data_IF_776928024590
#
_entry.id   IF_776928024590
#
_cell.length_a   1.000
_cell.length_b   1.000
_cell.length_c   1.000
_cell.angle_alpha   90.00
_cell.angle_beta   90.00
_cell.angle_gamma   90.00
#
_symmetry.space_group_name_H-M   'P 1'
#
loop_
_entity.id
_entity.type
_entity.pdbx_description
1 polymer ?
#
# COMPACT_ATOMS: atom_id res chain seq x y z
N UNK A 1 -5.02 -22.43 13.86
CA UNK A 1 -4.71 -21.07 13.34
C UNK A 1 -6.71 -21.10 12.85
N UNK A 2 -7.25 -20.64 13.20
CA UNK A 2 -8.70 -20.54 12.99
C UNK A 2 -8.65 -19.44 12.25
N UNK A 3 -9.10 -19.92 10.55
CA UNK A 3 -9.22 -18.78 9.56
C UNK A 3 -10.49 -17.91 9.78
N UNK A 4 -10.31 -16.69 9.90
CA UNK A 4 -10.81 -15.59 10.02
C UNK A 4 -11.37 -14.99 8.75
N UNK A 5 -12.39 -15.83 8.45
CA UNK A 5 -13.11 -14.72 6.79
C UNK A 5 -14.13 -14.12 7.41
N UNK A 6 -14.04 -12.86 7.46
CA UNK A 6 -15.28 -11.96 7.76
C UNK A 6 -16.19 -12.26 6.20
N UNK A 7 -17.40 -12.82 6.97
CA UNK A 7 -18.22 -13.42 6.12
C UNK A 7 -19.99 -12.11 6.26
N UNK A 8 -19.70 -11.06 5.20
CA UNK A 8 -21.12 -10.18 5.24
C UNK A 8 -22.44 -10.75 5.19
N UNK A 9 -23.46 -10.20 5.87
CA UNK A 9 -24.52 -10.45 6.02
C UNK A 9 -25.76 -10.81 5.02
N UNK A 10 -26.33 -11.53 4.46
CA UNK A 10 -27.09 -11.60 3.72
C UNK A 10 -27.45 -10.15 2.97
N UNK A 11 -28.07 -9.34 3.68
CA UNK A 11 -28.78 -7.97 3.53
C UNK A 11 -27.67 -7.09 3.25
N UNK A 12 -26.16 -7.24 3.63
CA UNK A 12 -25.51 -6.27 3.13
C UNK A 12 -24.88 -6.74 1.77
N UNK A 13 -24.66 -7.95 1.62
CA UNK A 13 -24.53 -8.57 0.44
C UNK A 13 -25.67 -8.46 -0.86
N UNK A 14 -26.74 -8.32 -0.31
CA UNK A 14 -28.03 -8.10 -1.38
C UNK A 14 -27.50 -6.50 -1.28
N UNK A 15 -27.18 -5.85 -0.91
CA UNK A 15 -27.17 -4.32 -0.87
C UNK A 15 -25.97 -3.85 -1.97
N UNK A 16 -25.05 -4.73 -1.32
CA UNK A 16 -23.80 -4.44 -2.14
C UNK A 16 -23.79 -4.71 -3.74
N UNK A 17 -24.67 -6.03 -4.44
CA UNK A 17 -25.16 -6.60 -5.56
C UNK A 17 -26.37 -5.23 -6.32
N UNK A 18 -26.86 -4.94 -5.47
CA UNK A 18 -27.58 -3.57 -6.60
C UNK A 18 -27.24 -2.44 -6.57
N UNK A 19 -26.16 -1.88 -5.38
CA UNK A 19 -24.95 -1.33 -6.39
C UNK A 19 -24.45 -1.29 -7.07
N UNK A 20 -23.42 -2.37 -7.29
CA UNK A 20 -22.92 -2.48 -8.05
C UNK A 20 -23.57 -3.02 -9.35
N UNK A 21 -24.67 -3.28 -9.38
CA UNK A 21 -25.38 -3.69 -10.52
C UNK A 21 -25.84 -2.05 -11.08
N UNK A 22 -26.33 -1.14 -10.11
CA UNK A 22 -26.34 0.24 -10.49
C UNK A 22 -25.35 1.09 -11.38
N UNK A 23 -24.09 0.75 -11.05
CA UNK A 23 -22.59 1.43 -11.60
C UNK A 23 -22.44 0.49 -12.37
N UNK A 24 -22.98 -0.98 -12.99
CA UNK A 24 -22.92 -1.52 -14.17
C UNK A 24 -20.92 -2.04 -14.15
N UNK A 25 -20.64 -2.32 -12.79
CA UNK A 25 -19.44 -2.84 -12.05
C UNK A 25 -19.63 -4.09 -11.61
N UNK A 26 -19.00 -5.23 -11.44
CA UNK A 26 -18.74 -6.04 -10.07
C UNK A 26 -18.59 -6.04 -8.99
N UNK A 27 -19.27 -7.00 -8.57
CA UNK A 27 -19.38 -6.72 -6.55
C UNK A 27 -17.86 -6.58 -6.27
N UNK A 28 -16.67 -7.11 -6.54
CA UNK A 28 -16.03 -7.04 -6.36
C UNK A 28 -14.85 -6.09 -6.83
N UNK A 29 -14.99 -5.70 -7.64
CA UNK A 29 -14.85 -3.88 -8.31
C UNK A 29 -15.38 -2.99 -7.14
N UNK A 30 -16.53 -3.29 -6.63
CA UNK A 30 -17.27 -2.00 -6.10
C UNK A 30 -16.42 -1.94 -4.80
N UNK A 31 -16.58 -2.93 -4.37
CA UNK A 31 -15.88 -3.63 -2.41
C UNK A 31 -14.56 -3.08 -2.52
N UNK A 32 -13.51 -3.14 -3.59
CA UNK A 32 -12.51 -3.24 -3.85
C UNK A 32 -12.40 -1.41 -3.91
N UNK A 33 -12.96 -0.64 -4.55
CA UNK A 33 -13.44 0.73 -4.90
C UNK A 33 -13.77 1.39 -3.34
N UNK A 34 -14.80 0.56 -2.77
CA UNK A 34 -15.28 0.99 -1.33
C UNK A 34 -13.67 0.63 -0.29
N UNK A 35 -12.86 -0.06 -0.36
CA UNK A 35 -11.76 -0.10 0.37
C UNK A 35 -10.52 0.93 0.04
N UNK A 36 -10.61 1.00 -1.41
CA UNK A 36 -9.08 1.89 -1.62
C UNK A 36 -10.36 3.56 -1.46
N UNK A 37 -11.42 3.83 -1.31
CA UNK A 37 -11.87 5.38 -1.21
C UNK A 37 -11.65 4.98 0.57
N UNK A 38 -12.28 3.94 1.15
CA UNK A 38 -12.34 3.88 2.62
C UNK A 38 -10.45 4.72 3.40
N UNK A 39 -9.75 3.52 2.78
CA UNK A 39 -8.17 3.60 2.83
C UNK A 39 -7.51 5.40 2.32
N UNK A 40 -8.32 5.83 1.33
CA UNK A 40 -8.03 7.34 0.71
C UNK A 40 -8.55 8.32 1.31
N UNK A 41 -9.55 8.31 2.33
CA UNK A 41 -10.53 9.23 3.01
C UNK A 41 -9.74 9.13 4.03
N UNK A 42 -9.63 7.96 4.75
CA UNK A 42 -9.27 8.03 5.65
C UNK A 42 -7.45 8.82 5.47
N UNK A 43 -7.54 9.89 5.78
CA UNK A 43 -6.40 11.15 5.21
C UNK A 43 -4.90 9.79 5.45
N UNK A 44 -4.36 9.63 3.95
CA UNK A 44 -3.51 8.52 3.54
C UNK A 44 -2.00 8.72 4.14
N UNK A 45 -2.05 9.17 5.23
CA UNK A 45 -0.71 8.87 6.56
C UNK A 45 -1.53 7.46 7.25
N UNK A 46 -0.57 6.63 7.62
CA UNK A 46 -1.34 5.85 8.95
C UNK A 46 -1.36 6.97 9.60
N UNK A 47 -2.59 6.69 10.78
CA UNK A 47 -2.19 7.29 12.05
C UNK A 47 -0.65 7.26 12.77
N UNK A 48 0.14 8.11 12.53
CA UNK A 48 1.84 8.52 12.78
C UNK A 48 0.91 9.36 14.00
N UNK A 49 0.69 8.68 14.95
CA UNK A 49 0.59 9.01 16.05
C UNK A 49 1.99 9.48 16.07
N UNK A 50 2.40 10.72 16.00
CA UNK A 50 4.12 11.42 16.49
C UNK A 50 4.25 10.58 17.49
N UNK A 51 6.08 10.24 17.53
CA UNK A 51 6.49 9.72 18.32
C UNK A 51 6.40 10.08 19.60
N UNK A 52 6.10 11.77 19.61
CA UNK A 52 5.96 12.34 20.63
C UNK A 52 4.69 11.73 21.62
N UNK A 53 3.33 11.52 21.13
CA UNK A 53 2.35 11.28 21.67
C UNK A 53 2.28 9.66 22.06
N UNK A 54 3.42 8.93 21.89
CA UNK A 54 3.67 7.49 22.25
C UNK A 54 4.89 7.46 22.88
N UNK A 55 5.71 8.41 22.44
CA UNK A 55 7.56 8.21 23.25
C UNK A 55 7.34 9.47 24.24
N UNK A 56 7.42 9.13 25.68
CA UNK A 56 7.66 10.07 26.62
C UNK A 56 9.53 9.94 26.64
N UNK A 57 9.98 11.25 26.39
CA UNK A 57 11.20 11.45 26.04
C UNK A 57 11.71 11.39 27.71
N UNK A 58 12.37 10.59 28.22
CA UNK A 58 13.20 10.31 29.11
C UNK A 58 13.90 12.04 29.69
N UNK A 59 13.20 12.26 30.09
CA UNK A 59 14.27 13.77 31.10
C UNK A 59 15.35 14.00 31.71
N UNK A 60 15.30 12.37 31.88
CA UNK A 60 16.47 12.52 33.15
C UNK A 60 17.57 10.95 32.74
N UNK A 61 18.91 11.53 32.93
CA UNK A 61 19.74 10.69 32.72
C UNK A 61 20.83 10.22 33.67
N UNK A 62 19.90 9.76 34.99
CA UNK A 62 20.60 9.17 36.11
C UNK A 62 18.84 8.05 36.31
N UNK A 63 19.30 6.96 36.30
CA UNK A 63 18.14 5.66 36.73
C UNK A 63 17.00 5.95 35.87
N UNK A 64 17.18 4.77 35.29
CA UNK A 64 15.67 4.69 33.54
C UNK A 64 14.46 4.11 34.54
N UNK A 65 13.91 5.08 35.25
CA UNK A 65 12.46 5.07 35.46
C UNK A 65 11.67 5.99 34.84
N UNK A 66 10.54 5.35 33.82
CA UNK A 66 9.61 5.85 33.48
C UNK A 66 8.61 6.43 33.93
N UNK A 67 8.23 6.96 34.51
CA UNK A 67 6.87 7.18 35.20
C UNK A 67 5.76 7.05 33.97
N UNK A 68 4.96 6.28 34.32
CA UNK A 68 3.48 6.65 33.13
C UNK A 68 2.54 6.85 34.18
N UNK A 69 1.35 7.73 34.14
CA UNK A 69 0.24 8.07 34.56
C UNK A 69 -0.97 7.41 33.44
N UNK A 70 -2.22 6.45 33.84
CA UNK A 70 -3.10 6.13 32.97
C UNK A 70 -4.05 6.28 33.76
N UNK A 71 -5.05 6.58 33.38
CA UNK A 71 -6.73 6.52 34.44
C UNK A 71 -7.54 4.73 33.93
N UNK A 72 -7.77 4.40 35.00
CA UNK A 72 -8.68 3.19 34.65
C UNK A 72 -9.68 3.44 35.34
N UNK A 73 -10.83 2.85 34.59
CA UNK A 73 -12.22 2.87 34.91
C UNK A 73 -12.29 2.96 36.20
N UNK A 74 -13.72 3.12 36.79
CA UNK A 74 -13.50 3.22 38.45
C UNK A 74 -14.04 1.14 38.90
N UNK A 75 -14.90 0.50 38.18
CA UNK A 75 -14.83 -0.43 38.37
C UNK A 75 -13.58 -1.51 37.96
N UNK A 76 -13.29 -0.97 37.01
CA UNK A 76 -11.41 -2.10 36.81
C UNK A 76 -11.09 -1.45 38.41
N UNK A 77 -10.92 -0.29 38.75
CA UNK A 77 -9.77 -0.14 39.94
C UNK A 77 -10.78 -0.76 41.02
N UNK A 78 -12.26 -0.59 41.30
CA UNK A 78 -12.48 -1.44 42.59
C UNK A 78 -11.82 -2.84 42.38
N UNK A 79 -12.16 -3.64 40.86
CA UNK A 79 -11.85 -4.58 40.97
C UNK A 79 -10.49 -5.75 41.24
N UNK A 80 -9.45 -4.53 40.72
CA UNK A 80 -8.18 -5.14 41.46
C UNK A 80 -7.54 -4.73 42.45
N UNK A 81 -8.46 -3.58 43.53
CA UNK A 81 -8.34 -3.16 44.86
C UNK A 81 -8.50 -4.76 45.03
N UNK A 82 -9.82 -5.21 44.82
CA UNK A 82 -10.40 -6.36 45.86
C UNK A 82 -9.60 -7.73 45.77
N UNK A 83 -8.89 -7.69 44.35
CA UNK A 83 -8.27 -9.10 44.24
C UNK A 83 -6.72 -8.79 44.99
N UNK A 84 -5.89 -7.93 45.10
CA UNK A 84 -5.02 -7.78 46.28
C UNK A 84 -5.84 -7.76 47.28
N UNK A 85 -6.25 -7.65 47.60
CA UNK A 85 -7.04 -7.37 49.26
C UNK A 85 -7.45 -8.79 50.03
N UNK A 86 -7.52 -9.32 49.11
CA UNK A 86 -7.72 -11.18 49.11
C UNK A 86 -6.74 -11.78 49.34
N UNK A 87 -5.42 -11.09 49.22
CA UNK A 87 -4.22 -11.73 49.50
C UNK A 87 -4.32 -13.38 48.54
N UNK A 88 -4.73 -13.49 47.66
CA UNK A 88 -4.86 -14.83 47.28
C UNK A 88 -3.42 -15.38 46.15
N UNK A 89 -3.30 -14.09 45.63
CA UNK A 89 -2.21 -13.99 44.71
C UNK A 89 -0.72 -13.15 44.95
N UNK A 90 -0.11 -13.54 44.46
CA UNK A 90 2.09 -13.00 44.85
C UNK A 90 1.57 -10.94 44.60
N UNK A 91 0.52 -10.52 44.54
CA UNK A 91 0.59 -9.02 44.46
C UNK A 91 0.49 -8.20 45.78
N UNK A 92 1.38 -7.35 45.95
CA UNK A 92 0.95 -6.46 47.12
C UNK A 92 0.69 -5.44 46.55
N UNK A 93 0.62 -5.03 45.82
CA UNK A 93 0.15 -3.38 45.82
C UNK A 93 -0.95 -3.51 44.21
N UNK A 94 -1.61 -2.75 43.77
CA UNK A 94 -2.49 -2.75 42.85
C UNK A 94 -1.86 -2.54 41.09
N UNK A 95 -0.94 -1.40 41.62
CA UNK A 95 0.49 -1.17 40.53
C UNK A 95 1.02 -2.78 40.34
N UNK A 96 1.46 -3.67 41.15
CA UNK A 96 1.69 -5.06 40.73
C UNK A 96 1.00 -5.72 39.47
N UNK A 97 0.08 -5.69 39.80
CA UNK A 97 -1.38 -6.47 39.08
C UNK A 97 -1.41 -5.58 37.36
N UNK A 98 -1.01 -4.37 37.71
CA UNK A 98 -0.81 -3.46 36.48
C UNK A 98 0.20 -3.84 35.70
N UNK A 99 1.59 -3.45 35.93
CA UNK A 99 3.05 -3.86 35.31
C UNK A 99 2.86 -5.42 35.09
N UNK A 100 2.39 -6.48 35.66
CA UNK A 100 1.99 -7.83 35.17
C UNK A 100 1.38 -7.58 34.07
N UNK A 101 -0.22 -7.31 33.94
CA UNK A 101 -0.84 -7.28 32.92
C UNK A 101 -0.41 -6.40 31.69
N UNK A 102 0.19 -5.49 31.81
CA UNK A 102 1.11 -4.33 30.82
C UNK A 102 2.14 -5.79 30.17
N UNK A 103 2.98 -6.69 31.16
CA UNK A 103 4.07 -7.27 30.60
C UNK A 103 3.63 -7.86 29.75
N UNK A 104 2.40 -8.87 30.34
CA UNK A 104 1.77 -10.42 29.26
C UNK A 104 0.91 -9.63 28.40
N UNK A 105 0.20 -8.51 27.86
CA UNK A 105 -0.06 -7.93 27.20
C UNK A 105 0.53 -7.21 26.04
N UNK A 106 2.00 -6.89 26.51
CA UNK A 106 2.84 -6.27 25.54
C UNK A 106 3.92 -7.25 24.46
N UNK A 107 3.58 -8.42 25.32
CA UNK A 107 4.53 -9.59 25.00
C UNK A 107 3.53 -10.72 23.92
N UNK A 108 2.27 -10.50 24.77
CA UNK A 108 1.29 -11.24 23.51
C UNK A 108 1.12 -10.75 22.49
N UNK A 109 1.59 -8.77 22.34
CA UNK A 109 1.96 -8.39 21.27
C UNK A 109 2.36 -8.22 20.24
N UNK A 110 3.42 -8.18 20.78
CA UNK A 110 5.15 -8.28 20.36
C UNK A 110 5.20 -10.07 19.59
N UNK A 111 4.48 -10.69 20.08
CA UNK A 111 4.63 -12.39 19.71
C UNK A 111 3.70 -12.25 18.83
N UNK A 112 2.64 -12.14 18.46
CA UNK A 112 1.25 -11.99 17.85
C UNK A 112 1.70 -10.69 17.16
N UNK A 113 2.64 -10.25 16.29
CA UNK A 113 2.86 -8.28 15.40
C UNK A 113 2.04 -8.51 14.59
N UNK A 114 2.23 -10.14 14.06
CA UNK A 114 1.58 -10.46 12.68
C UNK A 114 0.54 -11.11 12.80
N UNK A 115 -0.86 -10.49 13.35
CA UNK A 115 -2.37 -11.04 13.43
C UNK A 115 -3.18 -10.91 12.21
N UNK A 116 -2.27 -11.49 11.14
CA UNK A 116 -2.48 -11.77 9.61
C UNK A 116 -2.93 -10.75 9.16
N UNK A 117 -2.50 -9.26 9.24
CA UNK A 117 -2.48 -7.63 8.96
C UNK A 117 -1.50 -7.79 8.16
N UNK A 118 -0.53 -7.95 8.40
CA UNK A 118 1.06 -7.99 7.19
C UNK A 118 0.73 -8.85 6.23
N UNK A 119 0.70 -10.03 6.49
CA UNK A 119 -0.11 -10.56 5.32
C UNK A 119 -0.79 -10.29 4.63
N UNK A 120 -2.31 -9.79 4.84
CA UNK A 120 -3.16 -9.26 4.25
C UNK A 120 -2.47 -8.10 3.19
N UNK A 121 -1.88 -7.08 4.17
CA UNK A 121 -1.46 -5.79 3.62
C UNK A 121 -0.60 -6.21 2.40
N UNK A 122 0.80 -7.75 2.71
CA UNK A 122 1.45 -7.63 1.66
C UNK A 122 0.65 -7.90 0.35
N UNK A 123 -0.52 -8.96 0.43
CA UNK A 123 -1.40 -9.62 -0.99
C UNK A 123 -1.83 -7.83 -1.56
N UNK A 124 -2.49 -6.75 -0.27
CA UNK A 124 -3.34 -5.90 -0.69
C UNK A 124 -1.97 -5.39 -1.94
N UNK A 125 -0.72 -4.89 -1.30
CA UNK A 125 0.62 -4.33 -2.08
C UNK A 125 0.82 -4.52 -3.56
N UNK A 126 0.80 -6.42 -3.38
CA UNK A 126 0.76 -6.88 -4.14
C UNK A 126 -0.07 -6.94 -5.60
N UNK A 127 -1.55 -6.85 -4.82
CA UNK A 127 -2.37 -7.00 -6.08
C UNK A 127 -2.61 -5.26 -6.83
N UNK A 128 -2.42 -4.31 -5.61
CA UNK A 128 -2.28 -2.81 -6.59
C UNK A 128 -1.13 -2.33 -7.43
N UNK A 129 -0.33 -3.36 -6.86
CA UNK A 129 1.15 -3.33 -8.26
C UNK A 129 0.81 -4.35 -9.37
N UNK A 130 -0.06 -5.26 -9.36
CA UNK A 130 -0.67 -5.99 -10.43
C UNK A 130 -1.46 -5.42 -11.56
N UNK A 131 -2.21 -4.31 -10.83
CA UNK A 131 -3.25 -3.59 -11.85
C UNK A 131 -2.56 -2.22 -12.19
N UNK A 132 -1.72 -1.83 -11.36
CA UNK A 132 -0.81 -0.70 -11.54
C UNK A 132 -0.16 -1.16 -13.03
N UNK A 133 0.73 -2.47 -13.21
CA UNK A 133 1.43 -2.91 -14.27
C UNK A 133 0.12 -2.81 -15.58
N UNK A 134 -0.80 -3.18 -15.08
CA UNK A 134 -2.16 -3.55 -16.36
C UNK A 134 -2.71 -2.49 -16.76
N UNK A 135 -2.93 -1.45 -15.92
CA UNK A 135 -3.53 -0.01 -16.43
C UNK A 135 -2.25 0.70 -17.28
N UNK A 136 -0.58 0.19 -17.20
CA UNK A 136 0.24 1.31 -17.61
C UNK A 136 0.63 0.21 -19.00
N UNK A 137 -0.19 -1.06 -19.15
CA UNK A 137 0.35 -1.41 -20.00
C UNK A 137 -0.94 -1.21 -21.00
N UNK A 138 -2.07 -1.35 -20.29
CA UNK A 138 -3.55 -0.75 -21.76
C UNK A 138 -2.91 0.53 -21.80
N UNK A 139 -2.75 1.45 -21.01
CA UNK A 139 -2.62 2.95 -21.45
C UNK A 139 -1.16 2.71 -22.70
N UNK A 140 -0.35 2.48 -22.14
CA UNK A 140 0.90 2.23 -23.46
C UNK A 140 0.44 1.82 -24.68
N UNK A 141 -0.50 0.11 -24.99
CA UNK A 141 -0.90 -0.21 -25.83
C UNK A 141 -2.09 1.28 -26.86
N UNK A 142 -2.77 1.46 -26.25
CA UNK A 142 -3.52 2.92 -26.69
C UNK A 142 -2.65 3.73 -27.35
N UNK A 143 -1.71 4.01 -26.38
CA UNK A 143 -0.53 5.67 -27.15
C UNK A 143 -0.15 4.53 -28.20
N UNK A 144 0.28 3.78 -28.31
CA UNK A 144 1.15 3.11 -29.63
C UNK A 144 0.14 2.93 -30.76
N UNK A 145 -1.26 2.50 -30.26
CA UNK A 145 -2.40 2.52 -31.53
C UNK A 145 -2.53 3.69 -32.21
N UNK A 146 -2.70 4.58 -31.51
CA UNK A 146 -2.32 6.47 -31.66
C UNK A 146 -1.15 7.18 -32.55
N UNK A 147 -0.19 6.75 -31.72
CA UNK A 147 0.82 6.47 -32.89
C UNK A 147 0.92 5.92 -34.04
N UNK A 148 0.50 4.83 -34.29
CA UNK A 148 0.55 4.50 -35.26
C UNK A 148 -0.17 4.82 -36.64
N UNK A 149 -1.60 5.33 -36.18
CA UNK A 149 -2.03 6.32 -36.55
C UNK A 149 -0.95 7.53 -37.34
N UNK A 150 -0.78 7.85 -36.31
CA UNK A 150 -0.03 8.81 -36.95
C UNK A 150 1.28 9.09 -37.84
N UNK A 151 1.84 8.11 -37.56
CA UNK A 151 2.83 7.60 -38.30
C UNK A 151 2.43 7.08 -40.06
N UNK A 152 1.24 6.54 -40.10
CA UNK A 152 1.00 6.44 -41.31
C UNK A 152 0.73 7.78 -41.77
N UNK A 153 -0.01 8.44 -41.26
CA UNK A 153 -0.44 10.18 -41.98
C UNK A 153 0.48 10.60 -41.93
N UNK A 154 1.93 10.79 -41.77
CA UNK A 154 2.73 11.67 -42.22
C UNK A 154 3.25 11.27 -43.63
N UNK A 155 3.65 12.68 -43.43
CA UNK A 155 3.93 12.75 -45.43
C UNK A 155 4.99 11.71 -46.19
N UNK A 156 6.13 11.95 -45.05
CA UNK A 156 7.48 11.48 -45.67
C UNK A 156 7.93 10.47 -44.58
N UNK A 157 9.04 9.74 -44.92
CA UNK A 157 9.69 9.02 -44.37
C UNK A 157 10.66 9.58 -43.34
N UNK A 158 11.11 10.68 -43.48
CA UNK A 158 11.78 11.92 -42.39
C UNK A 158 11.27 11.98 -41.22
N UNK A 159 9.45 12.25 -41.45
CA UNK A 159 8.80 13.02 -40.44
C UNK A 159 8.52 11.27 -39.51
N UNK A 160 8.33 10.61 -40.02
CA UNK A 160 7.59 9.10 -39.48
C UNK A 160 8.90 8.74 -38.74
N UNK A 161 10.41 8.97 -39.00
CA UNK A 161 11.12 8.41 -37.90
C UNK A 161 11.75 9.38 -37.14
N UNK A 162 11.41 10.53 -37.09
CA UNK A 162 11.65 11.66 -36.51
C UNK A 162 10.55 11.35 -35.22
N UNK A 163 9.71 10.96 -35.60
CA UNK A 163 8.72 11.26 -34.29
C UNK A 163 8.57 9.27 -33.46
N UNK A 164 9.24 8.73 -34.30
CA UNK A 164 9.07 7.32 -33.75
C UNK A 164 10.63 7.77 -33.02
N UNK A 165 11.80 7.97 -33.24
CA UNK A 165 12.74 8.40 -32.50
C UNK A 165 12.60 9.29 -31.52
N UNK A 166 11.57 10.07 -31.46
CA UNK A 166 11.41 11.24 -29.75
C UNK A 166 10.40 10.33 -29.41
N UNK A 167 9.47 9.48 -29.36
CA UNK A 167 9.63 8.62 -28.44
C UNK A 167 10.14 7.70 -27.79
N UNK A 168 11.10 6.92 -28.83
CA UNK A 168 12.03 5.93 -28.38
C UNK A 168 13.04 6.48 -26.96
N UNK A 169 13.43 7.75 -27.18
CA UNK A 169 14.75 8.77 -26.63
C UNK A 169 13.88 9.33 -25.01
N UNK A 170 12.48 9.81 -25.53
CA UNK A 170 11.87 9.67 -23.96
C UNK A 170 11.25 8.19 -23.13
N UNK A 171 11.25 7.45 -23.74
CA UNK A 171 11.44 5.67 -23.49
C UNK A 171 12.74 5.48 -22.94
N UNK A 172 14.17 5.51 -23.39
CA UNK A 172 15.20 5.73 -22.71
C UNK A 172 15.25 6.69 -21.92
N UNK A 173 15.15 7.60 -21.49
CA UNK A 173 14.71 8.42 -20.66
C UNK A 173 14.03 7.90 -19.68
N UNK A 174 13.04 6.96 -19.57
CA UNK A 174 12.58 6.30 -18.38
C UNK A 174 13.61 5.19 -17.33
N UNK A 175 12.92 5.35 -15.86
CA UNK A 175 13.95 4.35 -15.13
C UNK A 175 14.00 3.25 -15.70
N UNK A 176 14.91 2.29 -15.07
CA UNK A 176 15.80 1.09 -16.07
C UNK A 176 14.53 0.36 -15.07
N UNK A 177 13.88 -0.65 -15.90
CA UNK A 177 12.66 -1.20 -15.56
C UNK A 177 12.77 -2.65 -16.32
N UNK A 178 11.50 -3.11 -16.32
CA UNK A 178 11.33 -4.27 -17.14
C UNK A 178 10.35 -3.39 -17.94
N UNK A 179 9.55 -2.29 -17.90
CA UNK A 179 8.79 -1.98 -18.84
C UNK A 179 9.22 -1.00 -19.76
N UNK A 180 10.37 -0.44 -19.67
CA UNK A 180 11.14 -0.08 -20.41
C UNK A 180 11.79 -0.44 -21.82
N UNK A 181 12.40 -2.20 -21.18
CA UNK A 181 12.52 -2.81 -21.98
C UNK A 181 11.50 -3.45 -22.90
N UNK A 182 10.52 -3.52 -22.29
CA UNK A 182 9.21 -4.45 -22.93
C UNK A 182 8.76 -3.16 -24.19
N UNK A 183 8.99 -2.14 -23.45
CA UNK A 183 8.35 -1.06 -24.51
C UNK A 183 9.69 -0.57 -26.09
N UNK A 184 10.69 -0.69 -25.03
CA UNK A 184 11.01 -0.75 -26.47
C UNK A 184 11.92 -2.11 -27.62
N UNK A 185 11.51 -2.96 -26.85
CA UNK A 185 11.31 -4.13 -27.57
C UNK A 185 9.93 -3.55 -28.48
N UNK A 186 8.79 -4.19 -28.01
CA UNK A 186 7.69 -3.48 -28.71
C UNK A 186 7.54 -2.61 -30.16
N UNK A 187 8.26 -1.49 -29.46
CA UNK A 187 8.30 -0.13 -30.65
C UNK A 187 9.14 -0.90 -32.24
N UNK A 188 10.85 -1.52 -31.47
CA UNK A 188 11.48 -2.03 -32.46
C UNK A 188 10.97 -2.79 -33.59
N UNK A 189 9.73 -4.34 -32.94
CA UNK A 189 9.29 -5.46 -33.35
C UNK A 189 8.04 -4.72 -34.59
N UNK A 190 7.34 -3.36 -33.94
CA UNK A 190 6.34 -2.75 -34.84
C UNK A 190 6.85 -1.84 -35.97
N UNK A 191 8.00 -0.86 -35.82
CA UNK A 191 8.63 -0.25 -36.78
C UNK A 191 9.80 -0.42 -36.88
N UNK A 192 10.64 -1.46 -37.44
CA UNK A 192 12.16 -2.15 -37.59
C UNK A 192 13.12 -1.29 -38.56
N UNK A 193 12.18 -0.89 -39.50
CA UNK A 193 12.44 0.09 -40.27
C UNK A 193 12.41 1.82 -40.46
N UNK A 194 11.96 1.98 -39.52
CA UNK A 194 12.02 3.45 -39.14
C UNK A 194 12.85 3.93 -38.06
N UNK A 195 13.92 2.92 -37.26
CA UNK A 195 14.25 3.33 -36.19
C UNK A 195 15.55 3.61 -36.75
N UNK A 196 16.40 5.22 -36.72
CA UNK A 196 17.49 5.08 -36.95
C UNK A 196 18.51 4.29 -35.84
N UNK A 197 19.74 3.21 -36.99
CA UNK A 197 20.54 2.65 -35.64
C UNK A 197 21.28 3.59 -34.97
N UNK A 198 20.95 4.13 -34.08
CA UNK A 198 21.84 4.75 -32.80
C UNK A 198 23.22 4.89 -33.30
N UNK A 199 23.53 6.15 -33.96
CA UNK A 199 24.68 6.49 -34.73
C UNK A 199 25.77 7.12 -33.38
N UNK A 200 26.18 6.42 -32.54
CA UNK A 200 27.14 6.94 -31.54
C UNK A 200 28.56 7.79 -32.24
N UNK A 201 28.67 8.20 -33.66
CA UNK A 201 29.13 9.05 -34.08
C UNK A 201 28.96 10.28 -34.13
N UNK A 202 27.41 10.78 -33.75
CA UNK A 202 27.08 11.86 -34.00
C UNK A 202 26.79 13.02 -32.82
N UNK A 203 27.21 12.23 -31.70
CA UNK A 203 27.41 12.38 -29.80
C UNK A 203 28.80 13.31 -29.63
N UNK A 204 29.72 13.28 -30.90
CA UNK A 204 31.16 13.32 -30.68
C UNK A 204 31.25 14.93 -30.55
N UNK A 205 30.06 15.86 -29.80
CA UNK A 205 30.08 17.28 -29.74
C UNK A 205 29.78 17.39 -28.40
N UNK A 206 30.13 16.48 -27.32
CA UNK A 206 30.59 16.84 -26.10
C UNK A 206 31.85 16.91 -25.48
#
# INVERSE_FOLDING_TARGET
>A
MKDTRIRLSEKETTSLKEVAKSQNITQATLLHRIVKEYLSSASGQPISLPDDQFVFRSSDTHHHHTNMRFALPVDMASAIAGLVDRGHYPYRTREDVIRDSLFHRLEWLNTNKDLGLGASLRRFRAIDRILSEEEQETEFADRLAKMDVLVRGAPDDAERRSLINQVLDEIREMPSSSWQKHYLKEIKDRWPNLINLWNMKERKEE
#
